data_IF_158925396032
#
_entry.id   IF_158925396032
#
_cell.length_a   1.000
_cell.length_b   1.000
_cell.length_c   1.000
_cell.angle_alpha   90.00
_cell.angle_beta   90.00
_cell.angle_gamma   90.00
#
_symmetry.space_group_name_H-M   'P 1'
#
loop_
_entity.id
_entity.type
_entity.pdbx_description
1 polymer ?
#
# COMPACT_ATOMS: atom_id res chain seq x y z
N UNK A 1 -46.41 -6.90 8.71
CA UNK A 1 -45.37 -6.67 9.12
C UNK A 1 -44.16 -6.54 8.28
N UNK A 2 -44.27 -6.12 6.88
CA UNK A 2 -42.67 -6.06 5.48
C UNK A 2 -41.91 -4.67 5.22
N UNK A 3 -42.64 -3.74 6.09
CA UNK A 3 -42.56 -2.49 5.58
C UNK A 3 -40.80 -2.49 6.57
N UNK A 4 -40.05 -3.04 7.03
CA UNK A 4 -39.29 -2.89 7.93
C UNK A 4 -38.24 -3.69 7.52
N UNK A 5 -38.07 -4.20 6.80
CA UNK A 5 -37.18 -4.94 5.77
C UNK A 5 -37.18 -4.27 4.75
N UNK A 6 -37.90 -3.47 3.76
CA UNK A 6 -37.58 -3.27 2.72
C UNK A 6 -36.73 -1.73 2.66
N UNK A 7 -36.77 -0.93 4.30
CA UNK A 7 -36.07 0.01 4.53
C UNK A 7 -34.60 -0.29 4.69
N UNK A 8 -34.42 -1.00 5.89
CA UNK A 8 -33.04 -1.66 5.88
C UNK A 8 -32.35 -2.59 4.49
N UNK A 9 -32.72 -2.79 3.67
CA UNK A 9 -32.21 -3.33 2.34
C UNK A 9 -32.25 -1.71 1.31
N UNK A 10 -33.28 -1.42 1.44
CA UNK A 10 -32.76 -0.04 0.56
C UNK A 10 -31.63 1.22 1.09
N UNK A 11 -31.43 1.12 2.73
CA UNK A 11 -30.30 1.71 3.51
C UNK A 11 -29.04 0.88 2.96
N UNK A 12 -28.77 -0.11 3.05
CA UNK A 12 -27.95 -1.18 2.91
C UNK A 12 -27.16 -0.73 1.14
N UNK A 13 -27.92 -0.71 0.02
CA UNK A 13 -27.99 -0.47 -1.14
C UNK A 13 -27.42 0.84 -1.59
N UNK A 14 -27.49 1.86 -0.81
CA UNK A 14 -26.09 3.52 -0.92
C UNK A 14 -25.34 3.29 -0.36
N UNK A 15 -25.16 2.61 0.70
CA UNK A 15 -24.06 2.79 1.75
C UNK A 15 -22.35 3.23 0.98
N UNK A 16 -22.36 1.47 0.12
CA UNK A 16 -21.15 1.26 -0.90
C UNK A 16 -21.22 2.89 -1.36
N UNK A 17 -22.15 3.17 -2.68
CA UNK A 17 -21.33 4.76 -3.19
C UNK A 17 -21.57 5.87 -2.27
N UNK A 18 -21.81 6.16 -0.90
CA UNK A 18 -22.06 7.07 0.49
C UNK A 18 -20.53 7.19 0.87
N UNK A 19 -19.97 5.74 1.05
CA UNK A 19 -18.40 5.18 1.58
C UNK A 19 -17.71 6.17 0.12
N UNK A 20 -17.77 5.48 -0.92
CA UNK A 20 -16.68 6.00 -1.90
C UNK A 20 -16.90 7.17 -2.08
N UNK A 21 -17.80 8.03 -2.02
CA UNK A 21 -18.45 9.72 -2.15
C UNK A 21 -17.73 10.50 -1.34
N UNK A 22 -17.79 10.19 -0.17
CA UNK A 22 -17.03 10.51 1.46
C UNK A 22 -15.32 10.52 1.18
N UNK A 23 -15.01 9.05 1.24
CA UNK A 23 -13.58 9.01 1.09
C UNK A 23 -12.71 9.22 -0.03
N UNK A 24 -13.29 9.45 -1.45
CA UNK A 24 -12.85 9.18 -2.67
C UNK A 24 -11.00 10.12 -2.49
N UNK A 25 -11.46 11.41 -2.12
CA UNK A 25 -10.07 12.15 -2.03
C UNK A 25 -8.68 11.71 -1.08
N UNK A 26 -9.16 11.06 -0.05
CA UNK A 26 -8.23 9.78 0.75
C UNK A 26 -7.80 8.83 -0.03
N UNK A 27 -8.70 8.00 -0.58
CA UNK A 27 -8.44 6.96 -1.24
C UNK A 27 -7.55 7.07 -2.47
N UNK A 28 -8.41 8.78 -3.28
CA UNK A 28 -7.64 8.57 -4.25
C UNK A 28 -5.38 8.84 -3.92
N UNK A 29 -5.21 9.61 -3.14
CA UNK A 29 -3.99 9.97 -1.99
C UNK A 29 -3.11 8.42 -1.94
N UNK A 30 -4.47 7.74 -1.29
CA UNK A 30 -3.73 6.12 -1.04
C UNK A 30 -2.99 5.76 -2.13
N UNK A 31 -4.05 5.53 -3.26
CA UNK A 31 -4.07 5.37 -4.58
C UNK A 31 -2.68 5.41 -4.89
N UNK A 32 -2.60 6.31 -5.64
CA UNK A 32 -1.36 7.44 -6.14
C UNK A 32 -0.07 7.54 -4.79
N UNK A 33 -0.19 7.12 -3.69
CA UNK A 33 1.27 6.83 -3.24
C UNK A 33 1.25 5.28 -2.66
N UNK A 34 0.28 4.32 -2.65
CA UNK A 34 0.66 3.12 -3.16
C UNK A 34 1.30 2.47 -4.65
N UNK A 35 1.11 3.34 -5.44
CA UNK A 35 1.63 3.31 -6.85
C UNK A 35 2.91 3.64 -6.79
N UNK A 36 3.31 5.06 -6.06
CA UNK A 36 4.50 5.79 -5.96
C UNK A 36 5.64 4.26 -5.18
N UNK A 37 5.14 3.94 -4.14
CA UNK A 37 6.06 3.01 -3.42
C UNK A 37 6.23 1.57 -4.22
N UNK A 38 5.09 0.96 -5.07
CA UNK A 38 5.02 -0.31 -5.44
C UNK A 38 6.55 0.32 -7.19
N UNK A 39 6.16 1.27 -7.77
CA UNK A 39 7.15 1.72 -8.98
C UNK A 39 8.34 1.72 -8.28
N UNK A 40 8.63 3.07 -7.40
CA UNK A 40 9.80 2.88 -6.89
C UNK A 40 10.56 1.80 -6.39
N UNK A 41 9.84 0.88 -5.89
CA UNK A 41 10.41 -0.26 -4.70
C UNK A 41 11.01 -1.21 -6.42
N UNK A 42 10.39 -1.33 -7.57
CA UNK A 42 10.27 -1.84 -8.43
C UNK A 42 12.11 -0.91 -9.55
N UNK A 43 11.92 0.11 -9.16
CA UNK A 43 12.91 0.81 -9.73
C UNK A 43 14.18 0.06 -8.40
N UNK A 44 14.16 0.16 -7.69
CA UNK A 44 15.08 0.22 -6.58
C UNK A 44 15.53 -1.39 -6.41
N UNK A 45 14.73 -2.66 -7.21
CA UNK A 45 14.88 -3.92 -6.60
C UNK A 45 15.55 -3.87 -7.92
N UNK A 46 15.24 -3.29 -9.15
CA UNK A 46 16.27 -3.21 -10.53
C UNK A 46 17.52 -2.78 -10.47
N UNK A 47 17.72 -1.95 -10.03
CA UNK A 47 19.23 -1.67 -9.66
C UNK A 47 20.13 -1.63 -8.49
N UNK A 48 19.66 -1.84 -7.46
CA UNK A 48 19.83 -2.42 -6.26
C UNK A 48 20.18 -4.17 -5.64
N UNK A 49 19.26 -4.43 -6.59
CA UNK A 49 18.38 -5.66 -6.20
C UNK A 49 17.19 -6.28 -5.10
N UNK A 50 16.90 -7.49 -5.61
CA UNK A 50 15.87 -8.11 -4.51
C UNK A 50 16.31 -8.06 -2.86
N UNK A 51 17.18 -8.59 -2.91
CA UNK A 51 17.68 -8.58 -1.51
C UNK A 51 18.10 -7.51 -0.26
N UNK A 52 18.07 -6.25 -0.83
CA UNK A 52 17.63 -5.10 -0.67
C UNK A 52 16.46 -4.66 0.11
N UNK A 53 15.78 -5.05 0.01
CA UNK A 53 14.53 -4.95 0.12
C UNK A 53 13.97 -5.50 1.86
N UNK A 54 13.87 -4.38 2.94
CA UNK A 54 13.31 -4.60 3.95
C UNK A 54 11.95 -5.17 4.57
N UNK A 55 11.13 -5.42 3.53
CA UNK A 55 9.99 -5.55 3.71
C UNK A 55 9.91 -7.39 3.57
N UNK A 56 9.81 -7.97 4.30
CA UNK A 56 9.68 -9.17 4.41
C UNK A 56 8.74 -10.09 3.18
N UNK A 57 7.01 -8.87 3.44
CA UNK A 57 6.01 -9.26 2.65
C UNK A 57 6.29 -9.43 0.66
N UNK A 58 7.52 -8.18 0.52
CA UNK A 58 7.32 -7.64 -0.51
C UNK A 58 8.53 -8.34 -1.05
N UNK A 59 10.11 -8.75 -0.20
CA UNK A 59 10.80 -9.49 -0.39
C UNK A 59 10.48 -11.04 -0.58
N UNK A 60 9.60 -11.21 -0.33
CA UNK A 60 9.06 -12.61 -0.25
C UNK A 60 7.95 -12.90 -2.21
N UNK A 61 7.39 -11.57 -1.99
CA UNK A 61 6.36 -11.94 -3.73
C UNK A 61 7.46 -11.66 -4.59
N UNK A 62 8.67 -11.02 -4.68
CA UNK A 62 9.73 -10.35 -5.15
C UNK A 62 10.87 -11.48 -5.64
N UNK A 63 10.97 -12.29 -4.68
CA UNK A 63 11.47 -14.00 -4.55
C UNK A 63 10.74 -14.81 -5.94
N UNK A 64 9.36 -15.33 -5.41
CA UNK A 64 8.64 -15.69 -6.20
C UNK A 64 8.09 -15.62 -7.73
N UNK A 65 7.52 -13.52 -7.70
CA UNK A 65 7.42 -13.79 -8.51
C UNK A 65 8.44 -12.80 -9.47
N UNK A 66 9.67 -12.37 -9.39
CA UNK A 66 10.84 -11.21 -9.83
C UNK A 66 10.40 -10.12 -9.30
N UNK A 67 11.19 -9.36 -9.35
CA UNK A 67 11.18 -7.59 -8.99
C UNK A 67 10.57 -6.84 -9.51
N UNK A 68 9.96 -7.19 -11.10
CA UNK A 68 8.65 -6.28 -11.31
C UNK A 68 7.61 -6.53 -10.58
N UNK A 69 7.17 -8.00 -11.05
CA UNK A 69 5.50 -8.32 -10.50
C UNK A 69 5.54 -8.92 -9.16
N UNK A 70 6.80 -8.99 -8.31
CA UNK A 70 6.32 -9.11 -6.81
C UNK A 70 6.03 -8.07 -6.04
N UNK A 71 6.62 -6.90 -6.06
CA UNK A 71 6.05 -5.19 -5.26
C UNK A 71 4.61 -4.82 -6.50
N UNK A 72 4.38 -5.13 -7.60
CA UNK A 72 3.38 -4.75 -7.95
C UNK A 72 1.87 -6.28 -7.54
N UNK A 73 2.26 -7.63 -7.24
CA UNK A 73 1.39 -7.70 -6.41
C UNK A 73 1.08 -8.02 -4.99
N UNK A 74 2.67 -7.34 -4.04
CA UNK A 74 2.18 -7.01 -2.74
C UNK A 74 1.32 -5.51 -2.62
N UNK A 75 2.04 -4.69 -3.85
CA UNK A 75 0.71 -3.54 -3.56
C UNK A 75 -0.85 -3.48 -4.08
N UNK A 76 -0.87 -4.55 -4.79
CA UNK A 76 -2.25 -5.37 -4.96
C UNK A 76 -3.08 -5.62 -3.89
N UNK A 77 -2.19 -6.56 -2.97
CA UNK A 77 -2.68 -6.98 -1.57
C UNK A 77 -2.89 -6.49 -0.56
N UNK A 78 -1.72 -5.30 -0.62
CA UNK A 78 -2.19 -4.10 0.25
C UNK A 78 -3.07 -2.77 0.55
N UNK A 79 -3.64 -3.04 -1.09
CA UNK A 79 -4.76 -2.10 -1.33
C UNK A 79 -6.17 -2.72 -1.53
N UNK A 80 -6.57 -4.05 -1.68
CA UNK A 80 -7.84 -4.74 -0.93
C UNK A 80 -7.20 -4.56 -0.09
N UNK A 81 -6.50 -5.01 0.72
CA UNK A 81 -6.67 -5.19 2.75
C UNK A 81 -7.00 -3.89 2.88
N UNK A 82 -5.99 -2.88 2.53
CA UNK A 82 -6.53 -1.50 2.91
C UNK A 82 -8.87 -1.47 2.78
N UNK A 83 -8.77 -1.39 1.61
CA UNK A 83 -9.91 -1.10 0.91
C UNK A 83 -11.11 -2.05 1.67
N UNK A 84 -10.88 -3.57 2.06
CA UNK A 84 -11.58 -4.70 2.73
C UNK A 84 -11.74 -3.98 4.64
N UNK A 85 -10.97 -3.80 4.67
CA UNK A 85 -10.47 -2.82 6.49
C UNK A 85 -11.35 -1.80 6.43
N UNK A 86 -11.37 -0.57 5.47
CA UNK A 86 -12.28 0.70 5.19
C UNK A 86 -13.27 0.75 5.58
N UNK A 87 -13.72 -0.14 4.46
CA UNK A 87 -15.52 -1.08 4.23
C UNK A 87 -15.75 -1.59 5.80
N UNK A 88 -14.57 -2.30 6.33
CA UNK A 88 -15.48 -3.20 7.69
C UNK A 88 -15.36 -1.84 8.49
N UNK A 89 -14.72 -1.00 8.60
CA UNK A 89 -14.48 0.09 9.78
C UNK A 89 -14.77 1.28 9.44
N UNK A 90 -15.45 1.77 8.39
CA UNK A 90 -16.39 3.14 7.91
C UNK A 90 -16.40 4.00 8.82
N UNK A 91 -15.99 4.29 10.08
CA UNK A 91 -15.95 5.26 10.68
C UNK A 91 -14.40 5.80 10.93
N UNK A 92 -14.03 5.04 10.98
CA UNK A 92 -12.05 5.42 11.23
C UNK A 92 -11.35 5.32 9.66
N UNK A 93 -12.05 4.92 8.43
CA UNK A 93 -11.27 4.82 7.14
C UNK A 93 -10.67 5.74 6.53
N UNK A 94 -10.78 7.41 7.02
CA UNK A 94 -10.34 8.18 6.41
C UNK A 94 -8.78 8.43 7.13
N UNK A 95 -9.23 8.12 8.39
CA UNK A 95 -7.48 8.32 9.24
C UNK A 95 -6.58 6.71 8.71
N UNK A 96 -7.23 5.84 8.70
CA UNK A 96 -6.73 4.57 7.68
C UNK A 96 -6.32 4.84 6.52
N UNK A 97 -6.66 5.22 5.28
CA UNK A 97 -6.16 5.42 4.36
C UNK A 97 -4.99 6.94 4.48
N UNK A 98 -5.44 7.91 4.84
CA UNK A 98 -4.59 8.61 5.81
C UNK A 98 -3.17 8.44 6.03
N UNK A 99 -3.21 7.63 7.15
CA UNK A 99 -1.74 7.07 7.50
C UNK A 99 -1.54 6.05 6.70
N UNK A 100 -1.99 5.03 5.64
CA UNK A 100 -1.41 4.26 4.95
C UNK A 100 -0.95 4.99 3.64
N UNK A 101 -1.80 5.94 3.46
CA UNK A 101 -0.79 6.95 2.23
C UNK A 101 0.45 8.12 2.68
N UNK A 102 0.57 8.13 3.82
CA UNK A 102 1.65 8.47 4.71
C UNK A 102 2.95 7.69 4.51
N UNK A 103 2.77 6.37 5.09
CA UNK A 103 3.82 5.59 5.18
C UNK A 103 3.95 4.99 3.91
N UNK A 104 3.13 4.85 2.67
CA UNK A 104 3.75 4.53 1.26
C UNK A 104 4.13 5.61 0.53
N UNK A 105 3.59 6.99 1.43
CA UNK A 105 4.88 8.19 0.83
C UNK A 105 6.48 8.06 0.91
N UNK A 106 6.67 8.09 2.39
CA UNK A 106 7.53 8.14 3.15
C UNK A 106 8.33 6.49 2.74
N UNK A 107 7.98 5.17 2.63
CA UNK A 107 8.45 4.43 1.39
C UNK A 107 9.26 4.70 0.32
N UNK A 108 8.32 5.11 -0.59
CA UNK A 108 8.50 5.79 -1.77
C UNK A 108 9.54 6.60 -1.66
N UNK A 109 9.28 7.66 -0.86
CA UNK A 109 10.70 8.72 -0.81
C UNK A 109 11.93 7.90 -0.13
N UNK A 110 11.71 7.03 0.32
CA UNK A 110 12.53 6.04 1.15
C UNK A 110 13.49 5.15 -0.12
N UNK A 111 12.89 4.54 -1.07
CA UNK A 111 13.61 3.78 -1.97
C UNK A 111 14.07 4.75 -2.72
N UNK A 112 13.82 5.96 -3.31
CA UNK A 112 14.56 6.98 -4.21
C UNK A 112 15.65 7.05 -3.85
N UNK A 113 15.85 7.68 -2.24
CA UNK A 113 17.04 8.24 -1.51
C UNK A 113 17.62 6.83 -1.10
N UNK A 114 17.08 5.75 -1.29
CA UNK A 114 17.81 4.28 -0.56
C UNK A 114 19.39 4.27 -1.14
N UNK A 115 19.39 4.74 -2.61
CA UNK A 115 21.26 5.11 -3.40
C UNK A 115 21.75 5.74 -2.29
N UNK A 116 21.35 6.85 -1.76
CA UNK A 116 22.38 8.07 -1.47
C UNK A 116 22.64 7.85 -0.22
N UNK A 117 21.69 6.89 0.94
CA UNK A 117 21.83 6.08 1.80
C UNK A 117 23.03 5.02 1.92
N UNK A 118 22.87 3.99 1.49
CA UNK A 118 23.54 3.32 1.24
C UNK A 118 25.06 3.53 0.83
N UNK A 119 24.99 4.54 -0.08
CA UNK A 119 26.43 4.88 -0.81
C UNK A 119 27.20 6.01 0.05
N UNK A 120 26.28 6.61 1.32
CA UNK A 120 27.10 7.78 2.48
C UNK A 120 27.16 6.69 3.30
N UNK A 121 27.06 5.04 3.25
CA UNK A 121 27.75 4.11 4.51
C UNK A 121 26.72 4.77 5.93
N UNK A 122 25.32 4.96 5.64
CA UNK A 122 24.44 5.54 6.64
C UNK A 122 23.99 3.88 7.29
N UNK A 123 23.55 2.92 6.12
CA UNK A 123 23.50 2.01 6.43
C UNK A 123 24.40 0.89 5.92
N UNK A 124 25.02 0.65 7.16
CA UNK A 124 26.35 0.02 6.75
C UNK A 124 26.34 -1.79 6.03
N UNK A 125 27.35 -1.34 4.93
CA UNK A 125 27.43 -2.74 4.08
C UNK A 125 27.79 -3.67 5.12
N UNK A 126 28.19 -3.89 6.15
CA UNK A 126 28.40 -5.33 7.06
C UNK A 126 27.58 -6.11 6.89
N UNK A 127 26.30 -6.35 6.57
CA UNK A 127 25.91 -7.41 6.82
C UNK A 127 25.63 -7.97 5.53
N UNK A 128 26.55 -8.22 4.03
CA UNK A 128 25.95 -8.45 2.66
C UNK A 128 27.21 -9.11 2.59
N UNK A 129 28.53 -9.87 3.89
CA UNK A 129 29.35 -10.70 3.59
C UNK A 129 29.16 -12.30 4.96
N UNK A 130 27.64 -12.50 4.92
CA UNK A 130 27.53 -13.80 5.45
C UNK A 130 26.56 -14.45 5.19
#
# INVERSE_FOLDING_TARGET
MNGGRAVLLSEKDGWIHTFWRRHWLVLGMFVVTLMADALTTVDFMIKDGVECELNPFVLGCAKLLGPVLGPLAAAMHKGWSAVLIGLYYEKYAHYLFASAAGIYLFAACYNIWAIELFTRGVIGTRWLLF
#
